data_IF_721638335045
#
_entry.id   IF_721638335045
#
_cell.length_a   1.000
_cell.length_b   1.000
_cell.length_c   1.000
_cell.angle_alpha   90.00
_cell.angle_beta   90.00
_cell.angle_gamma   90.00
#
_symmetry.space_group_name_H-M   'P 1'
#
loop_
_entity.id
_entity.type
_entity.pdbx_description
1 polymer ?
#
# COMPACT_ATOMS: atom_id res chain seq x y z
N UNK A 1 -2.90 -17.64 21.37
CA UNK A 1 -3.67 -17.77 19.78
C UNK A 1 -4.56 -16.55 19.65
N UNK A 2 -4.25 -15.20 19.55
CA UNK A 2 -4.69 -14.44 19.46
C UNK A 2 -5.91 -14.40 18.29
N UNK A 3 -7.04 -14.74 18.55
CA UNK A 3 -7.67 -14.58 17.36
C UNK A 3 -8.28 -12.56 17.43
N UNK A 4 -7.37 -12.09 16.95
CA UNK A 4 -8.22 -10.77 16.37
C UNK A 4 -8.99 -10.65 15.18
N UNK A 5 -10.16 -10.51 15.67
CA UNK A 5 -10.78 -10.20 14.19
C UNK A 5 -9.96 -9.14 13.43
N UNK A 6 -8.56 -9.68 12.42
CA UNK A 6 -8.58 -8.40 11.69
C UNK A 6 -9.82 -7.92 11.08
N UNK A 7 -10.08 -6.69 11.30
CA UNK A 7 -10.75 -6.11 10.12
C UNK A 7 -9.87 -5.04 9.73
N UNK A 8 -9.22 -5.58 8.40
CA UNK A 8 -8.23 -4.60 7.67
C UNK A 8 -9.13 -3.60 7.25
N UNK A 9 -10.49 -3.94 6.75
CA UNK A 9 -11.37 -2.69 6.45
C UNK A 9 -11.47 -1.04 7.06
N UNK A 10 -11.30 -1.83 8.39
CA UNK A 10 -11.90 -0.86 9.89
C UNK A 10 -10.13 -0.18 9.84
N UNK A 11 -9.51 -1.08 9.70
CA UNK A 11 -7.92 -0.60 10.19
C UNK A 11 -7.81 0.70 9.24
N UNK A 12 -8.27 0.47 7.46
CA UNK A 12 -8.01 1.67 7.11
C UNK A 12 -8.81 3.05 7.30
N UNK A 13 -9.83 2.59 7.75
CA UNK A 13 -10.27 4.07 8.30
C UNK A 13 -9.45 4.43 9.42
N UNK A 14 -9.34 4.11 10.61
CA UNK A 14 -8.38 4.31 11.82
C UNK A 14 -6.73 5.19 10.74
N UNK A 15 -6.53 4.47 10.28
CA UNK A 15 -5.04 5.06 9.49
C UNK A 15 -5.52 6.81 8.64
N UNK A 16 -6.88 6.81 8.03
CA UNK A 16 -6.85 7.48 7.42
C UNK A 16 -7.41 9.13 8.38
N UNK A 17 -8.00 8.74 9.58
CA UNK A 17 -8.03 9.39 10.74
C UNK A 17 -6.68 9.92 11.26
N UNK A 18 -5.96 9.46 11.19
CA UNK A 18 -4.39 9.54 11.44
C UNK A 18 -4.01 10.65 10.82
N UNK A 19 -4.25 10.12 9.72
CA UNK A 19 -3.50 10.83 8.45
C UNK A 19 -4.16 12.49 8.61
N UNK A 20 -5.36 12.67 8.55
CA UNK A 20 -6.20 13.80 8.45
C UNK A 20 -6.33 14.48 10.05
N UNK A 21 -5.71 13.58 10.85
CA UNK A 21 -5.24 14.33 11.93
C UNK A 21 -3.55 14.94 12.33
N UNK A 22 -3.23 14.64 11.49
CA UNK A 22 -1.61 14.80 11.53
C UNK A 22 -1.03 13.58 12.28
N UNK A 23 -2.02 12.96 13.36
CA UNK A 23 -0.82 11.84 13.73
C UNK A 23 -0.46 10.94 13.18
N UNK A 24 1.12 10.78 13.10
CA UNK A 24 2.11 9.85 12.79
C UNK A 24 1.61 9.81 11.07
N UNK A 25 1.93 10.45 10.03
CA UNK A 25 1.39 10.56 9.31
C UNK A 25 1.94 9.43 8.28
N UNK A 26 3.29 9.64 8.74
CA UNK A 26 4.39 8.70 7.74
C UNK A 26 4.24 7.27 7.92
N UNK A 27 3.74 6.96 9.55
CA UNK A 27 3.52 5.47 9.83
C UNK A 27 2.04 5.34 9.29
N UNK A 28 1.14 6.04 9.34
CA UNK A 28 -0.28 5.65 8.98
C UNK A 28 -0.16 5.47 7.50
N UNK A 29 0.62 6.48 6.40
CA UNK A 29 0.44 6.08 5.10
C UNK A 29 0.91 4.53 5.06
N UNK A 30 2.22 4.24 5.86
CA UNK A 30 2.56 2.89 5.55
C UNK A 30 1.99 1.65 5.74
N UNK A 31 1.47 1.83 6.70
CA UNK A 31 0.48 0.66 7.23
C UNK A 31 -0.70 0.46 6.74
N UNK A 32 -1.29 1.58 6.16
CA UNK A 32 -2.63 1.84 5.06
C UNK A 32 -2.30 1.33 4.04
N UNK A 33 -0.94 1.28 3.05
CA UNK A 33 -1.14 0.68 2.10
C UNK A 33 -0.46 -0.89 2.52
N UNK A 34 0.21 -1.56 3.46
CA UNK A 34 0.27 -3.02 3.53
C UNK A 34 -1.44 -3.25 3.93
N UNK A 35 -1.66 -2.58 4.30
CA UNK A 35 -3.22 -3.32 4.67
C UNK A 35 -3.93 -3.46 3.74
N UNK A 36 -3.89 -2.22 2.79
CA UNK A 36 -4.37 -1.98 1.42
C UNK A 36 -4.19 -3.01 0.00
N UNK A 37 -2.65 -3.53 0.35
CA UNK A 37 -1.96 -4.58 -0.65
C UNK A 37 -2.84 -6.02 -0.04
N UNK A 38 -2.72 -6.11 1.20
CA UNK A 38 -3.77 -7.68 2.21
C UNK A 38 -4.85 -7.72 1.23
N UNK A 39 -5.80 -6.62 1.70
CA UNK A 39 -6.98 -6.84 0.54
C UNK A 39 -7.20 -7.13 -0.98
N UNK A 40 -6.36 -6.99 -1.53
CA UNK A 40 -5.43 -6.99 -3.13
C UNK A 40 -6.06 -5.95 -3.64
N UNK A 41 -5.75 -4.55 -3.16
CA UNK A 41 -6.29 -3.45 -3.57
C UNK A 41 -4.93 -2.40 -3.74
N UNK A 42 -4.17 -3.21 -4.81
CA UNK A 42 -2.42 -2.56 -4.86
C UNK A 42 -2.89 -1.45 -5.49
N UNK A 43 -4.12 -1.04 -6.53
CA UNK A 43 -4.32 0.65 -7.33
C UNK A 43 -4.45 1.49 -6.39
N UNK A 44 -5.31 1.05 -5.25
CA UNK A 44 -5.69 1.63 -4.20
C UNK A 44 -4.86 2.09 -2.93
N UNK A 45 -3.64 0.99 -2.95
CA UNK A 45 -2.36 1.85 -2.17
C UNK A 45 -1.53 2.56 -2.76
N UNK A 46 -1.53 2.45 -4.06
CA UNK A 46 -0.62 3.07 -4.79
C UNK A 46 -1.00 4.81 -4.70
N UNK A 47 -2.71 4.61 -5.04
CA UNK A 47 -2.87 5.83 -5.19
C UNK A 47 -2.93 6.76 -3.72
N UNK A 48 -3.00 6.27 -2.69
CA UNK A 48 -3.22 6.39 -1.31
C UNK A 48 -1.67 6.84 -1.13
N UNK A 49 -0.73 6.60 -1.19
CA UNK A 49 0.96 6.87 -1.23
C UNK A 49 0.68 8.01 -1.79
N UNK A 50 0.55 8.20 -3.11
CA UNK A 50 0.91 9.42 -4.45
C UNK A 50 0.22 10.33 -2.99
N UNK A 51 -0.67 10.41 -3.30
CA UNK A 51 -2.18 11.70 -2.92
C UNK A 51 -1.06 11.69 -1.25
N UNK A 52 -0.78 10.99 -0.30
CA UNK A 52 -0.01 11.82 0.74
C UNK A 52 1.09 11.95 1.00
N UNK A 53 2.16 11.18 0.35
CA UNK A 53 3.78 11.70 0.17
C UNK A 53 4.18 13.08 0.23
N UNK A 54 3.11 14.06 0.10
CA UNK A 54 3.70 15.26 0.24
C UNK A 54 3.23 15.87 1.65
N UNK A 55 2.65 14.98 2.58
CA UNK A 55 2.79 15.17 3.62
C UNK A 55 3.14 14.82 4.56
N UNK A 56 3.79 13.67 4.35
CA UNK A 56 4.94 12.61 4.96
C UNK A 56 6.28 13.13 4.99
N UNK A 57 6.88 13.56 5.89
CA UNK A 57 8.61 13.14 6.16
C UNK A 57 9.41 13.31 5.07
N UNK A 58 10.13 14.17 4.66
CA UNK A 58 11.85 13.86 3.75
C UNK A 58 12.40 12.55 4.14
N UNK A 59 12.56 12.24 5.08
CA UNK A 59 13.01 10.87 5.92
C UNK A 59 12.31 10.06 5.55
N UNK A 60 10.99 10.16 5.58
CA UNK A 60 9.97 8.75 4.82
C UNK A 60 9.99 8.36 3.67
N UNK A 61 10.65 9.21 2.57
CA UNK A 61 9.97 9.03 0.99
C UNK A 61 10.88 7.94 0.63
N UNK A 62 12.00 7.61 0.76
CA UNK A 62 12.65 6.76 0.65
C UNK A 62 12.48 4.84 0.63
N UNK A 63 11.38 5.04 1.79
CA UNK A 63 10.76 4.20 2.07
C UNK A 63 9.41 3.63 1.88
N UNK A 64 8.50 5.09 1.50
CA UNK A 64 7.39 5.09 0.35
C UNK A 64 7.91 4.64 -0.83
N UNK A 65 8.85 4.95 -1.44
CA UNK A 65 9.41 4.85 -2.96
C UNK A 65 9.32 3.54 -3.24
N UNK A 66 10.31 3.05 -1.79
CA UNK A 66 10.14 1.28 -1.78
C UNK A 66 9.06 0.52 -1.88
N UNK A 67 7.98 0.68 -1.48
CA UNK A 67 6.59 0.66 -1.01
C UNK A 67 5.58 0.60 -2.62
N UNK A 68 6.16 1.91 -3.45
CA UNK A 68 5.77 1.82 -4.30
C UNK A 68 5.90 1.08 -5.55
N UNK A 69 7.56 1.12 -5.68
CA UNK A 69 8.14 -0.17 -6.35
C UNK A 69 7.89 -1.05 -6.40
N UNK A 70 7.55 -1.98 -5.02
CA UNK A 70 7.44 -3.19 -4.67
C UNK A 70 5.69 -3.39 -5.35
N UNK A 71 4.79 -2.54 -5.14
CA UNK A 71 3.10 -2.38 -5.25
C UNK A 71 3.14 -2.52 -7.48
N UNK A 72 4.08 -1.65 -7.98
CA UNK A 72 4.05 -1.37 -9.52
C UNK A 72 4.32 -2.50 -9.58
N UNK A 73 5.36 -3.58 -9.00
CA UNK A 73 5.89 -5.35 -9.49
C UNK A 73 4.75 -5.68 -9.14
N UNK A 74 4.34 -6.09 -8.34
CA UNK A 74 3.03 -6.49 -7.79
C UNK A 74 1.81 -6.40 -9.18
N UNK A 75 1.89 -5.20 -9.04
CA UNK A 75 0.58 -4.99 -10.49
C UNK A 75 0.66 -5.34 -11.64
N UNK A 76 2.09 -4.91 -12.04
CA UNK A 76 2.76 -5.30 -13.79
C UNK A 76 3.09 -6.43 -13.46
N UNK A 77 2.99 -7.83 -12.48
CA UNK A 77 3.11 -8.43 -13.03
C UNK A 77 2.85 -10.07 -13.80
N UNK A 78 1.43 -9.07 -15.02
CA UNK A 78 0.85 -10.42 -15.57
C UNK A 78 1.40 -10.87 -16.84
N UNK A 79 2.69 -10.20 -16.72
CA UNK A 79 3.88 -10.49 -17.76
C UNK A 79 5.43 -11.11 -17.00
N UNK A 80 4.83 -12.71 -16.69
CA UNK A 80 5.89 -14.52 -17.01
C UNK A 80 6.30 -14.20 -18.40
N UNK A 81 7.57 -13.49 -18.47
CA UNK A 81 7.88 -14.00 -20.42
C UNK A 81 8.20 -15.06 -20.52
N UNK A 82 8.28 -15.79 -19.50
CA UNK A 82 8.10 -17.30 -19.18
C UNK A 82 7.03 -18.44 -19.72
N UNK A 83 6.31 -17.64 -19.77
CA UNK A 83 4.96 -18.52 -20.51
C UNK A 83 5.04 -18.42 -21.81
N UNK A 84 5.19 -19.74 -22.52
CA UNK A 84 5.01 -20.05 -23.95
C UNK A 84 3.82 -19.43 -24.50
N UNK A 85 4.15 -18.48 -25.00
CA UNK A 85 2.41 -18.15 -25.87
C UNK A 85 1.98 -19.58 -26.88
N UNK A 86 0.59 -19.32 -26.61
CA UNK A 86 -0.55 -20.58 -26.76
C UNK A 86 -0.42 -20.68 -28.66
N UNK A 87 0.26 -22.08 -28.62
CA UNK A 87 1.14 -22.53 -30.23
C UNK A 87 -0.78 -22.78 -30.95
N UNK A 88 -0.82 -21.55 -31.69
CA UNK A 88 -1.58 -21.98 -32.84
C UNK A 88 -1.50 -23.21 -33.45
#
# INVERSE_FOLDING_TARGET
MQLVEKDPEGAIVWFWKAINGGDRVDSAVKDMAVVMTQLDRPEEAIEAINSFRCLCSKNSHPSLDNLLIDLYKFYKQPYDFNVEPPRS
#
